data_IF_430255590187
#
_entry.id   IF_430255590187
#
_cell.length_a   1.000
_cell.length_b   1.000
_cell.length_c   1.000
_cell.angle_alpha   90.00
_cell.angle_beta   90.00
_cell.angle_gamma   90.00
#
_symmetry.space_group_name_H-M   'P 1'
#
loop_
_entity.id
_entity.type
_entity.pdbx_description
1 polymer ?
#
# COMPACT_ATOMS: atom_id res chain seq x y z
N UNK A 1 -26.93 -5.49 -4.89
CA UNK A 1 -25.51 -4.87 -5.03
C UNK A 1 -24.83 -5.00 -6.32
N UNK A 2 -24.06 -4.05 -6.64
CA UNK A 2 -24.00 -3.59 -8.42
C UNK A 2 -22.50 -4.31 -8.13
N UNK A 3 -21.86 -4.92 -9.06
CA UNK A 3 -20.63 -5.87 -9.64
C UNK A 3 -19.76 -4.59 -9.66
N UNK A 4 -18.63 -4.22 -9.04
CA UNK A 4 -17.57 -3.45 -8.99
C UNK A 4 -17.00 -3.44 -10.41
N UNK A 5 -16.74 -2.26 -11.05
CA UNK A 5 -16.11 -2.33 -12.49
C UNK A 5 -14.57 -2.15 -12.34
N UNK A 6 -13.99 -2.42 -13.09
CA UNK A 6 -12.44 -1.97 -13.19
C UNK A 6 -11.77 -0.57 -13.14
N UNK A 7 -13.04 0.20 -13.47
CA UNK A 7 -12.69 1.53 -13.02
C UNK A 7 -12.71 1.78 -11.32
N UNK A 8 -13.98 1.52 -10.94
CA UNK A 8 -14.20 1.28 -9.62
C UNK A 8 -12.88 0.65 -9.14
N UNK A 9 -12.40 -0.85 -9.13
CA UNK A 9 -11.10 -1.46 -8.68
C UNK A 9 -10.04 -0.24 -8.67
N UNK A 10 -9.62 0.43 -9.83
CA UNK A 10 -8.14 1.28 -9.88
C UNK A 10 -8.72 2.19 -9.44
N UNK A 11 -9.86 2.77 -8.39
CA UNK A 11 -9.97 4.22 -8.07
C UNK A 11 -9.81 3.38 -6.62
N UNK A 12 -10.21 2.40 -6.25
CA UNK A 12 -9.55 2.17 -4.80
C UNK A 12 -8.54 1.67 -4.51
N UNK A 13 -8.34 0.84 -5.52
CA UNK A 13 -6.54 0.36 -5.82
C UNK A 13 -5.50 2.46 -5.00
N UNK A 14 -5.97 2.99 -5.81
CA UNK A 14 -5.12 4.15 -5.74
C UNK A 14 -5.69 4.68 -4.74
N UNK A 15 -7.25 5.24 -3.96
CA UNK A 15 -7.10 5.27 -2.25
C UNK A 15 -6.60 4.86 -1.10
N UNK A 16 -5.99 3.09 -1.64
CA UNK A 16 -5.76 2.72 -0.87
C UNK A 16 -4.23 3.15 -0.81
N UNK A 17 -3.64 3.57 -1.84
CA UNK A 17 -2.01 3.95 -1.95
C UNK A 17 -2.30 5.68 -1.51
N UNK A 18 -2.94 6.43 -1.31
CA UNK A 18 -3.32 7.50 -0.58
C UNK A 18 -3.16 7.58 0.77
N UNK A 19 -3.64 6.42 1.39
CA UNK A 19 -4.36 6.22 2.58
C UNK A 19 -2.88 6.11 3.41
N UNK A 20 -2.18 4.77 2.49
CA UNK A 20 -0.48 4.85 2.51
C UNK A 20 0.23 5.84 3.12
N UNK A 21 0.44 7.24 2.10
CA UNK A 21 0.55 8.17 1.50
C UNK A 21 0.61 9.15 3.18
N UNK A 22 -0.85 9.11 3.66
CA UNK A 22 -1.27 9.59 4.63
C UNK A 22 -0.50 9.50 6.04
N UNK A 23 -0.70 8.07 6.28
CA UNK A 23 -0.44 7.10 7.29
C UNK A 23 1.44 7.84 6.90
N UNK A 24 2.07 7.26 6.14
CA UNK A 24 3.20 7.59 6.15
C UNK A 24 3.96 9.23 6.62
N UNK A 25 3.59 9.82 5.90
CA UNK A 25 3.58 11.20 6.38
C UNK A 25 3.28 11.44 8.10
N UNK A 26 1.87 10.94 8.85
CA UNK A 26 1.80 11.37 9.62
C UNK A 26 2.80 10.40 10.68
N UNK A 27 3.30 9.50 10.26
CA UNK A 27 4.62 8.93 10.90
C UNK A 27 5.81 9.57 10.75
N UNK A 28 5.86 10.07 9.66
CA UNK A 28 7.27 11.14 9.58
C UNK A 28 7.40 12.52 10.62
N UNK A 29 6.13 13.48 10.41
CA UNK A 29 5.92 13.83 11.56
C UNK A 29 6.23 13.34 13.28
N UNK A 30 5.59 12.64 13.19
CA UNK A 30 5.66 11.55 14.60
C UNK A 30 6.91 11.22 15.18
N UNK A 31 7.76 10.63 14.55
CA UNK A 31 8.80 10.55 14.46
C UNK A 31 9.79 11.42 14.40
N UNK A 32 10.08 12.67 14.65
CA UNK A 32 10.88 14.43 13.81
C UNK A 32 11.95 14.02 14.38
N UNK A 33 11.76 13.62 15.46
CA UNK A 33 12.96 13.66 16.73
C UNK A 33 14.08 12.32 16.38
N UNK A 34 13.49 10.98 15.40
CA UNK A 34 14.50 9.88 15.30
C UNK A 34 14.49 10.02 13.40
N UNK A 35 15.74 10.66 12.92
CA UNK A 35 16.18 11.14 11.35
C UNK A 35 15.72 10.10 10.49
N UNK A 36 16.61 9.15 11.08
CA UNK A 36 16.30 7.34 10.05
C UNK A 36 14.77 7.35 10.17
N UNK A 37 14.14 7.30 11.15
CA UNK A 37 12.55 6.82 10.73
C UNK A 37 11.91 7.90 10.05
N UNK A 38 12.56 8.97 10.37
CA UNK A 38 11.80 10.28 9.70
C UNK A 38 11.55 9.82 8.30
N UNK A 39 13.16 9.94 7.63
CA UNK A 39 13.33 10.18 6.18
C UNK A 39 13.34 8.86 5.78
N UNK A 40 12.51 7.35 6.50
CA UNK A 40 12.54 6.20 6.01
C UNK A 40 11.15 6.55 5.68
N UNK A 41 10.15 7.45 6.38
CA UNK A 41 8.65 7.50 6.38
C UNK A 41 8.29 8.51 5.47
N UNK A 42 9.47 10.25 5.09
CA UNK A 42 8.73 11.13 4.17
C UNK A 42 9.13 9.55 3.12
N UNK A 43 10.10 9.24 2.74
CA UNK A 43 10.65 8.43 1.46
C UNK A 43 8.88 7.54 1.17
N UNK A 44 8.70 7.08 1.77
CA UNK A 44 7.51 6.10 1.74
C UNK A 44 6.28 6.84 1.25
N UNK A 45 6.21 7.80 1.87
CA UNK A 45 4.85 8.88 1.72
C UNK A 45 4.93 8.97 0.40
N UNK A 46 6.41 9.80 -0.22
CA UNK A 46 6.62 9.96 -1.16
C UNK A 46 6.46 9.14 -2.54
N UNK A 47 6.88 7.95 -2.39
CA UNK A 47 6.31 6.65 -3.13
C UNK A 47 5.33 6.05 -3.19
N UNK A 48 4.44 6.23 -2.24
CA UNK A 48 2.83 5.56 -2.46
C UNK A 48 2.13 7.07 -3.20
N UNK A 49 2.26 8.24 -2.73
CA UNK A 49 2.01 9.30 -3.57
C UNK A 49 2.39 9.15 -5.27
N UNK A 50 3.02 8.58 -5.49
CA UNK A 50 3.49 8.56 -7.12
C UNK A 50 2.60 7.43 -7.60
N UNK A 51 2.52 6.11 -6.64
CA UNK A 51 1.97 4.75 -7.03
C UNK A 51 0.24 5.21 -7.23
N UNK A 52 -0.33 5.97 -6.47
CA UNK A 52 -1.80 6.59 -6.51
C UNK A 52 -1.98 6.96 -7.73
N UNK A 53 -0.97 8.47 -7.93
CA UNK A 53 -0.96 8.96 -9.55
C UNK A 53 -0.84 8.20 -10.65
N UNK A 54 0.05 7.21 -10.17
CA UNK A 54 0.50 6.27 -11.59
C UNK A 54 -1.04 5.22 -11.84
N UNK A 55 -1.63 4.41 -10.96
CA UNK A 55 -2.43 4.27 -10.70
C UNK A 55 -4.07 4.91 -11.20
N UNK A 56 -3.62 6.29 -10.74
CA UNK A 56 -4.86 7.23 -11.43
C UNK A 56 -4.83 7.26 -12.87
N UNK A 57 -3.64 7.62 -13.62
CA UNK A 57 -3.57 7.93 -14.47
C UNK A 57 -3.74 6.72 -15.36
N UNK A 58 -3.95 5.54 -15.08
CA UNK A 58 -3.73 3.82 -15.71
C UNK A 58 -5.04 3.83 -16.06
N UNK A 59 -6.09 4.31 -14.79
CA UNK A 59 -8.03 4.02 -14.63
C UNK A 59 -8.23 5.13 -15.77
N UNK A 60 -7.70 6.47 -16.08
CA UNK A 60 -8.38 7.52 -16.83
C UNK A 60 -8.37 6.88 -18.49
N UNK A 61 -7.32 6.05 -18.58
CA UNK A 61 -6.40 5.28 -20.03
C UNK A 61 -7.12 3.90 -20.07
N UNK A 62 -7.37 3.17 -19.35
CA UNK A 62 -7.70 2.06 -18.92
C UNK A 62 -8.96 1.58 -18.19
N UNK A 63 -9.42 2.01 -17.52
CA UNK A 63 -10.65 1.87 -16.99
C UNK A 63 -11.73 1.10 -17.58
N UNK A 64 -11.96 0.79 -18.98
CA UNK A 64 -12.77 -0.27 -19.46
C UNK A 64 -11.87 -1.45 -20.09
N UNK A 65 -10.62 -1.95 -19.37
CA UNK A 65 -9.62 -2.95 -19.50
C UNK A 65 -10.85 -4.21 -18.78
N UNK A 66 -10.61 -5.36 -20.32
CA UNK A 66 -11.75 -6.17 -19.89
C UNK A 66 -11.33 -7.13 -18.65
N UNK A 67 -12.13 -7.27 -17.22
CA UNK A 67 -11.81 -7.84 -16.13
C UNK A 67 -12.94 -8.68 -16.17
N UNK A 68 -13.01 -10.30 -15.87
CA UNK A 68 -13.85 -11.36 -15.14
C UNK A 68 -14.53 -10.61 -13.80
N UNK A 69 -15.92 -10.91 -14.06
CA UNK A 69 -16.77 -10.31 -12.50
C UNK A 69 -15.83 -11.43 -11.53
N UNK A 70 -15.41 -12.86 -11.69
CA UNK A 70 -14.64 -13.61 -10.86
C UNK A 70 -13.65 -12.09 -10.41
N UNK A 71 -12.46 -12.11 -11.14
CA UNK A 71 -12.03 -11.36 -10.55
C UNK A 71 -11.79 -9.92 -9.75
N UNK A 72 -12.81 -9.26 -10.41
CA UNK A 72 -13.06 -8.18 -9.89
C UNK A 72 -13.88 -8.52 -8.40
N UNK A 73 -14.65 -9.37 -8.36
CA UNK A 73 -14.94 -9.71 -7.14
C UNK A 73 -13.78 -10.32 -5.92
N UNK A 74 -12.92 -10.59 -6.71
CA UNK A 74 -12.29 -11.16 -5.36
C UNK A 74 -11.04 -9.90 -5.47
N UNK A 75 -10.83 -9.26 -6.50
CA UNK A 75 -10.40 -7.83 -6.10
C UNK A 75 -11.09 -6.93 -5.09
N UNK A 76 -12.10 -7.01 -4.81
CA UNK A 76 -13.00 -6.46 -3.76
C UNK A 76 -12.13 -6.83 -2.41
N UNK A 77 -13.06 -8.03 -2.18
CA UNK A 77 -12.65 -8.50 -1.09
C UNK A 77 -11.51 -7.68 -0.34
N UNK A 78 -10.04 -8.41 -1.56
CA UNK A 78 -8.80 -8.32 -0.95
C UNK A 78 -8.78 -6.54 -0.64
N UNK A 79 -9.30 -5.68 -1.13
CA UNK A 79 -9.38 -4.23 -0.57
C UNK A 79 -10.20 -4.01 0.49
N UNK A 80 -11.13 -4.67 0.35
CA UNK A 80 -11.78 -4.30 1.99
C UNK A 80 -11.30 -4.75 3.00
N UNK A 81 -10.36 -6.09 2.83
CA UNK A 81 -9.69 -6.27 4.08
C UNK A 81 -8.61 -5.47 4.50
N UNK A 82 -8.05 -4.73 3.07
CA UNK A 82 -6.82 -3.98 3.04
C UNK A 82 -7.15 -2.42 3.96
N UNK A 83 -8.44 -2.24 3.60
CA UNK A 83 -9.08 -1.05 4.09
C UNK A 83 -9.53 -1.47 5.44
N UNK A 84 -9.12 -2.34 5.92
CA UNK A 84 -9.57 -3.09 7.42
C UNK A 84 -8.33 -2.82 7.94
N UNK A 85 -7.43 -3.48 7.63
CA UNK A 85 -5.58 -3.16 7.93
C UNK A 85 -5.24 -2.10 8.83
N UNK A 86 -5.59 -1.23 7.34
CA UNK A 86 -5.17 0.12 7.65
C UNK A 86 -5.66 0.78 8.74
N UNK A 87 -6.70 0.80 9.07
CA UNK A 87 -7.49 1.36 9.87
C UNK A 87 -7.21 0.59 11.38
N UNK A 88 -6.76 -0.50 11.35
CA UNK A 88 -5.81 -1.24 12.83
C UNK A 88 -4.53 -0.57 12.73
N UNK A 89 -3.65 -0.12 11.80
CA UNK A 89 -2.51 -0.08 11.99
C UNK A 89 -2.62 1.81 12.47
N UNK A 90 -3.20 2.70 11.58
CA UNK A 90 -4.04 3.93 12.15
C UNK A 90 -3.64 3.92 13.86
N UNK A 91 -4.67 2.70 14.46
CA UNK A 91 -4.74 2.81 15.67
C UNK A 91 -3.59 2.31 16.30
N UNK A 92 -2.84 1.47 15.94
CA UNK A 92 -1.79 1.03 16.67
C UNK A 92 -0.31 2.05 16.44
N UNK A 93 -0.58 3.36 15.54
CA UNK A 93 0.35 4.30 15.19
C UNK A 93 0.17 5.24 16.31
N UNK A 94 -1.09 5.79 16.53
CA UNK A 94 -1.48 6.36 18.00
C UNK A 94 -0.69 6.03 19.07
N UNK A 95 -0.78 4.86 19.47
CA UNK A 95 -0.63 4.33 20.49
C UNK A 95 1.48 3.95 20.65
N UNK A 96 2.23 3.90 19.37
CA UNK A 96 3.44 3.66 19.61
C UNK A 96 4.20 4.90 19.21
N UNK A 97 3.43 6.66 19.55
CA UNK A 97 4.47 7.91 19.76
C UNK A 97 5.04 7.34 20.63
N UNK A 98 4.93 7.01 21.45
CA UNK A 98 5.31 6.62 23.15
C UNK A 98 6.86 6.03 23.49
N UNK A 99 7.24 5.34 22.13
CA UNK A 99 7.92 4.44 22.23
C UNK A 99 8.42 3.34 22.03
N UNK A 100 7.73 2.95 23.02
CA UNK A 100 7.39 1.23 23.26
C UNK A 100 6.93 0.81 22.55
N UNK A 101 6.22 0.46 21.56
CA UNK A 101 5.64 0.19 20.21
C UNK A 101 6.32 0.21 19.00
N UNK A 102 7.58 0.96 18.51
CA UNK A 102 8.29 1.25 17.42
C UNK A 102 8.28 -0.41 17.00
N UNK A 103 8.59 -1.14 16.90
CA UNK A 103 9.25 -2.35 16.57
C UNK A 103 7.83 -3.24 15.89
N UNK A 104 6.76 -2.86 16.92
CA UNK A 104 5.84 -3.50 16.77
C UNK A 104 4.59 -3.03 15.50
N UNK A 105 4.96 -1.62 15.00
CA UNK A 105 4.26 -0.54 14.29
C UNK A 105 4.79 -1.47 13.12
N UNK A 106 6.09 -1.28 12.95
CA UNK A 106 6.84 -1.52 11.71
C UNK A 106 7.42 -2.63 11.34
N UNK A 107 6.99 -3.86 11.81
CA UNK A 107 6.19 -5.26 11.76
C UNK A 107 5.38 -5.03 11.03
N UNK A 108 4.45 -4.72 11.48
CA UNK A 108 2.96 -4.82 10.80
C UNK A 108 2.29 -3.89 9.52
N UNK A 109 3.45 -2.86 9.60
CA UNK A 109 3.96 -2.05 8.32
C UNK A 109 4.40 -3.26 7.04
N UNK A 110 5.52 -4.11 7.73
CA UNK A 110 6.26 -4.56 6.89
C UNK A 110 4.69 -5.99 6.51
N UNK A 111 4.00 -6.28 7.04
CA UNK A 111 3.31 -7.16 6.58
C UNK A 111 2.23 -6.58 5.69
N UNK A 112 1.60 -4.98 6.30
CA UNK A 112 0.93 -4.81 5.39
C UNK A 112 1.45 -4.37 3.82
N UNK A 113 2.74 -3.97 3.64
CA UNK A 113 3.58 -3.87 2.38
C UNK A 113 3.82 -5.39 2.21
N UNK A 114 4.02 -6.15 2.49
CA UNK A 114 3.99 -7.98 1.88
C UNK A 114 2.74 -7.99 1.02
N UNK A 115 1.99 -7.84 1.53
CA UNK A 115 0.03 -8.10 1.19
C UNK A 115 0.50 -7.25 0.14
N UNK A 116 0.44 -5.79 -0.31
CA UNK A 116 0.29 -4.98 -1.08
C UNK A 116 1.21 -5.58 -2.25
N UNK A 117 2.42 -5.71 -2.16
CA UNK A 117 2.95 -6.64 -3.19
C UNK A 117 2.30 -8.08 -3.88
N UNK A 118 1.75 -8.58 -3.04
CA UNK A 118 0.75 -10.05 -3.14
C UNK A 118 -0.24 -9.77 -4.05
N UNK A 119 -0.87 -8.90 -3.36
CA UNK A 119 -2.27 -8.30 -4.04
C UNK A 119 -1.89 -7.75 -5.76
N UNK A 120 -0.68 -6.70 -6.03
CA UNK A 120 -0.03 -6.01 -7.31
C UNK A 120 0.03 -7.62 -7.96
N UNK A 121 1.07 -8.67 -7.39
CA UNK A 121 1.66 -9.50 -8.54
C UNK A 121 0.66 -10.48 -8.83
N UNK A 122 -0.25 -10.88 -8.07
CA UNK A 122 -0.67 -12.15 -7.88
C UNK A 122 -2.41 -11.63 -8.55
N UNK A 123 -2.90 -10.38 -8.21
CA UNK A 123 -4.47 -10.10 -8.84
C UNK A 123 -4.49 -9.07 -9.83
N UNK A 124 -3.84 -8.39 -9.68
CA UNK A 124 -3.75 -6.87 -10.54
C UNK A 124 -2.62 -7.30 -11.76
N UNK A 125 -1.68 -7.85 -11.87
CA UNK A 125 -0.39 -7.96 -13.20
C UNK A 125 -1.36 -9.09 -13.96
N UNK A 126 -2.44 -9.95 -13.30
CA UNK A 126 -2.82 -10.87 -14.15
C UNK A 126 -3.92 -10.33 -15.02
N UNK A 127 -4.10 -8.83 -15.38
CA UNK A 127 -5.06 -8.39 -15.99
C UNK A 127 -4.66 -8.60 -17.66
N UNK A 128 -6.06 -8.65 -18.22
CA UNK A 128 -5.78 -8.88 -19.70
C UNK A 128 -4.91 -7.67 -20.52
N UNK A 129 -4.92 -6.52 -20.12
CA UNK A 129 -3.94 -5.41 -20.70
C UNK A 129 -2.85 -5.39 -20.03
N UNK A 130 -1.89 -5.48 -21.37
CA UNK A 130 -0.24 -5.63 -20.68
C UNK A 130 -0.05 -3.95 -20.31
N UNK A 131 -0.80 -3.31 -20.47
CA UNK A 131 -0.03 -1.90 -19.27
C UNK A 131 -0.38 -1.98 -18.09
N UNK A 132 -1.82 -2.70 -17.84
CA UNK A 132 -2.19 -2.48 -16.38
C UNK A 132 -1.48 -3.44 -15.91
N UNK A 133 -1.27 -4.65 -16.73
CA UNK A 133 0.13 -5.86 -16.02
C UNK A 133 1.60 -5.34 -15.16
N UNK A 134 2.17 -4.40 -16.56
CA UNK A 134 3.04 -3.91 -16.71
C UNK A 134 3.36 -2.85 -15.47
N UNK A 135 2.10 -2.24 -14.87
CA UNK A 135 1.98 -1.31 -14.11
C UNK A 135 2.46 -2.14 -12.79
N UNK A 136 1.29 -3.19 -12.88
CA UNK A 136 1.27 -3.55 -11.32
C UNK A 136 2.16 -4.66 -11.16
N UNK A 137 3.14 -5.04 -11.80
CA UNK A 137 4.18 -5.83 -11.70
C UNK A 137 5.15 -4.92 -11.28
N UNK A 138 5.22 -3.48 -11.72
CA UNK A 138 6.46 -2.20 -11.32
C UNK A 138 5.93 -2.29 -9.70
N UNK A 139 4.80 -2.00 -9.34
CA UNK A 139 4.10 -1.67 -8.21
C UNK A 139 4.83 -2.60 -7.09
N UNK A 140 4.66 -3.81 -7.45
CA UNK A 140 4.53 -5.03 -6.45
C UNK A 140 6.28 -5.61 -6.34
N UNK A 141 6.95 -4.74 -7.37
CA UNK A 141 8.68 -5.10 -6.82
C UNK A 141 8.69 -3.85 -5.72
N UNK A 142 8.58 -3.04 -6.39
CA UNK A 142 8.12 -1.43 -5.00
C UNK A 142 8.04 -1.98 -4.05
N UNK A 143 6.48 -2.01 -3.42
CA UNK A 143 5.48 -2.49 -2.37
C UNK A 143 7.15 -3.75 -1.58
N UNK A 144 7.44 -4.80 -2.26
CA UNK A 144 8.56 -5.57 -1.56
C UNK A 144 9.62 -5.03 -1.28
N UNK A 145 10.41 -3.83 -1.84
CA UNK A 145 11.77 -3.05 -1.23
C UNK A 145 10.82 -2.41 -0.23
N UNK A 146 9.60 -1.27 0.19
CA UNK A 146 8.97 -0.79 1.05
C UNK A 146 9.19 -2.22 2.32
N UNK A 147 8.64 -3.29 1.82
CA UNK A 147 8.96 -4.05 3.39
C UNK A 147 9.82 -4.75 3.64
N UNK A 148 11.10 -4.93 3.07
CA UNK A 148 12.34 -5.06 3.34
C UNK A 148 13.15 -4.13 4.10
N UNK A 149 12.78 -2.75 3.72
CA UNK A 149 13.14 -1.55 4.38
C UNK A 149 12.59 -1.12 5.80
N UNK A 150 11.44 -1.20 6.02
CA UNK A 150 10.54 -1.30 7.23
C UNK A 150 10.90 -2.89 7.60
N UNK A 151 11.18 -3.89 7.12
CA UNK A 151 11.75 -5.08 8.45
C UNK A 151 13.22 -4.94 8.62
N UNK A 152 13.93 -4.24 7.73
CA UNK A 152 15.52 -3.44 8.66
C UNK A 152 15.41 -2.70 9.63
N UNK A 153 14.66 -1.60 9.59
CA UNK A 153 14.23 -0.40 10.57
C UNK A 153 13.87 -1.27 11.79
N UNK A 154 12.41 -2.32 11.75
CA UNK A 154 12.04 -3.01 13.15
C UNK A 154 13.52 -4.29 13.21
N UNK A 155 14.05 -4.68 12.70
CA UNK A 155 15.58 -5.00 13.37
C UNK A 155 16.24 -4.51 14.08
N UNK A 156 16.53 -2.88 13.60
CA UNK A 156 17.44 -1.95 14.67
C UNK A 156 16.95 -1.68 15.70
N UNK A 157 15.46 -1.49 15.45
CA UNK A 157 14.54 -0.54 16.79
C UNK A 157 14.47 -2.02 17.95
N UNK A 158 15.17 -3.20 17.87
CA UNK A 158 14.98 -4.14 18.78
C UNK A 158 16.26 -4.44 19.34
N UNK A 159 17.42 -3.81 18.61
CA UNK A 159 18.60 -3.58 19.25
C UNK A 159 19.12 -2.52 20.09
#
# INVERSE_FOLDING_TARGET
MGVMNASECLRAAARIESMAQDLYGELAVAFAYHPHLREMFERLASEEAQHAMRIRLLERHHGRAPWSEAELEHFKVELDAMLAEFEAVRKLAGSAIGGRRVGALLRRLTEIESRFASIHAEELAKSASPEVRKLFASLAAQDARHSEMLQKAAGLSMA
#
